data_IF_095194699050
#
_entry.id   IF_095194699050
#
_cell.length_a   1.000
_cell.length_b   1.000
_cell.length_c   1.000
_cell.angle_alpha   90.00
_cell.angle_beta   90.00
_cell.angle_gamma   90.00
#
_symmetry.space_group_name_H-M   'P 1'
#
loop_
_entity.id
_entity.type
_entity.pdbx_description
1 polymer ?
#
# COMPACT_ATOMS: atom_id res chain seq x y z
N UNK A 1 29.12 -16.73 -7.04
CA UNK A 1 27.60 -16.00 -6.33
C UNK A 1 27.16 -17.15 -5.42
N UNK A 2 26.70 -18.00 -5.68
CA UNK A 2 25.64 -19.01 -4.82
C UNK A 2 26.06 -19.69 -3.73
N UNK A 3 27.75 -20.08 -4.20
CA UNK A 3 28.30 -20.53 -2.71
C UNK A 3 28.59 -19.20 -2.08
N UNK A 4 29.12 -18.34 -2.28
CA UNK A 4 29.34 -17.37 -1.01
C UNK A 4 28.62 -16.92 -0.61
N UNK A 5 27.14 -16.97 -1.08
CA UNK A 5 25.76 -16.69 -0.67
C UNK A 5 25.85 -17.49 0.48
N UNK A 6 25.93 -18.68 0.20
CA UNK A 6 25.33 -20.16 1.10
C UNK A 6 26.38 -19.68 2.42
N UNK A 7 27.50 -19.36 2.52
CA UNK A 7 28.26 -19.31 3.20
C UNK A 7 28.32 -17.96 4.04
N UNK A 8 27.68 -17.19 3.86
CA UNK A 8 27.49 -16.04 4.31
C UNK A 8 26.24 -16.61 5.41
N UNK A 9 25.36 -17.09 4.98
CA UNK A 9 23.94 -17.61 5.39
C UNK A 9 24.04 -18.14 6.95
N UNK A 10 25.13 -19.03 6.55
CA UNK A 10 26.02 -20.20 7.33
C UNK A 10 26.08 -19.35 8.25
N UNK A 11 26.79 -18.51 8.08
CA UNK A 11 27.61 -17.69 9.62
C UNK A 11 29.25 -17.69 9.06
N UNK A 12 29.67 -19.01 8.65
CA UNK A 12 31.09 -19.07 7.91
C UNK A 12 31.64 -18.10 7.26
N UNK A 13 32.09 -17.16 7.74
CA UNK A 13 33.11 -15.56 7.52
C UNK A 13 34.51 -16.53 6.39
N UNK A 14 34.96 -17.27 7.23
CA UNK A 14 36.21 -16.95 6.44
C UNK A 14 35.93 -18.29 5.53
N UNK A 15 34.77 -18.91 4.87
CA UNK A 15 34.67 -19.43 4.05
C UNK A 15 34.11 -18.64 2.61
N UNK A 16 33.14 -17.87 3.02
CA UNK A 16 32.49 -16.58 2.89
C UNK A 16 33.45 -15.44 2.15
N UNK A 17 34.46 -15.32 2.91
CA UNK A 17 35.66 -14.31 2.14
C UNK A 17 36.30 -14.84 0.99
N UNK A 18 36.61 -16.31 1.63
CA UNK A 18 37.17 -17.19 0.11
C UNK A 18 36.67 -17.38 -0.87
N UNK A 19 35.34 -17.34 -0.35
CA UNK A 19 34.40 -18.05 -1.70
C UNK A 19 33.83 -16.49 -2.59
N UNK A 20 34.13 -15.08 -1.97
CA UNK A 20 34.36 -13.66 -2.04
C UNK A 20 35.44 -13.63 -3.47
N UNK A 21 36.62 -13.90 -3.04
CA UNK A 21 37.96 -13.52 -3.34
C UNK A 21 38.29 -14.67 -4.71
N UNK A 22 37.72 -15.88 -4.46
CA UNK A 22 37.38 -16.58 -5.92
C UNK A 22 36.62 -16.22 -6.66
N UNK A 23 35.16 -15.81 -6.43
CA UNK A 23 34.38 -14.92 -6.99
C UNK A 23 35.35 -14.06 -7.97
N UNK A 24 36.01 -12.70 -7.07
CA UNK A 24 35.95 -11.48 -7.45
C UNK A 24 37.40 -12.19 -8.93
N UNK A 25 38.42 -12.70 -8.57
CA UNK A 25 39.38 -13.36 -9.17
C UNK A 25 39.16 -13.96 -10.59
N UNK A 26 38.47 -15.17 -10.16
CA UNK A 26 38.23 -16.19 -11.20
C UNK A 26 37.21 -15.80 -12.32
N UNK A 27 36.64 -14.59 -11.82
CA UNK A 27 35.29 -13.77 -13.07
C UNK A 27 35.74 -12.72 -13.26
N UNK A 28 37.03 -12.63 -12.97
CA UNK A 28 37.11 -10.58 -13.42
C UNK A 28 36.65 -9.89 -14.12
N UNK A 29 36.94 -10.34 -15.56
CA UNK A 29 36.72 -10.57 -17.35
C UNK A 29 35.35 -10.81 -17.46
N UNK A 30 34.26 -11.11 -16.37
CA UNK A 30 33.01 -11.24 -16.51
C UNK A 30 31.91 -10.48 -16.86
N UNK A 31 31.35 -9.98 -17.72
CA UNK A 31 30.31 -8.80 -17.80
C UNK A 31 29.31 -8.46 -16.54
N UNK A 32 28.97 -9.88 -16.47
CA UNK A 32 28.35 -10.03 -14.81
C UNK A 32 28.53 -10.37 -13.73
N UNK A 33 30.03 -9.80 -13.36
CA UNK A 33 30.84 -9.95 -12.29
C UNK A 33 30.27 -8.59 -11.20
N UNK A 34 29.70 -7.24 -11.46
CA UNK A 34 29.43 -6.09 -10.85
C UNK A 34 28.18 -7.14 -10.24
N UNK A 35 27.50 -7.13 -10.50
CA UNK A 35 25.91 -7.43 -10.22
C UNK A 35 25.85 -8.71 -9.35
N UNK A 36 27.06 -9.22 -9.60
CA UNK A 36 27.36 -10.92 -8.60
C UNK A 36 27.83 -10.15 -7.30
N UNK A 37 28.64 -9.36 -7.41
CA UNK A 37 29.04 -8.50 -6.20
C UNK A 37 27.89 -8.18 -5.28
N UNK A 38 26.96 -7.26 -6.76
CA UNK A 38 26.28 -6.67 -5.64
C UNK A 38 25.30 -7.42 -4.55
N UNK A 39 24.59 -8.63 -5.44
CA UNK A 39 23.66 -9.55 -4.79
C UNK A 39 24.58 -10.30 -3.54
N UNK A 40 25.72 -10.54 -3.48
CA UNK A 40 26.05 -10.86 -2.46
C UNK A 40 26.61 -9.76 -1.00
N UNK A 41 27.03 -8.46 -1.67
CA UNK A 41 26.68 -7.37 -0.70
C UNK A 41 25.36 -7.52 -0.41
N UNK A 42 24.15 -7.43 -0.98
CA UNK A 42 22.71 -7.43 -0.15
C UNK A 42 22.27 -8.77 0.41
N UNK A 43 23.40 -9.84 0.39
CA UNK A 43 22.93 -11.17 1.48
C UNK A 43 23.84 -10.71 2.59
N UNK A 44 24.96 -10.37 2.62
CA UNK A 44 25.57 -9.54 3.64
C UNK A 44 25.02 -8.62 4.48
N UNK A 45 24.23 -7.61 3.70
CA UNK A 45 23.29 -6.88 4.20
C UNK A 45 22.29 -7.41 5.18
N UNK A 46 21.61 -8.52 4.47
CA UNK A 46 20.27 -9.26 5.14
C UNK A 46 21.10 -10.34 6.16
N UNK A 47 22.41 -10.41 6.57
CA UNK A 47 22.60 -10.80 7.47
C UNK A 47 23.10 -10.27 8.44
N UNK A 48 22.80 -8.25 8.21
CA UNK A 48 23.06 -7.10 9.23
C UNK A 48 24.86 -7.64 9.39
N UNK A 49 25.40 -8.04 8.24
CA UNK A 49 26.96 -7.82 8.46
C UNK A 49 27.20 -6.18 7.26
N UNK A 50 27.12 -5.48 7.82
CA UNK A 50 26.89 -3.95 7.55
C UNK A 50 28.69 -3.64 6.85
N UNK A 51 29.44 -3.67 7.38
CA UNK A 51 30.57 -3.50 6.91
C UNK A 51 31.47 -4.48 5.69
N UNK A 52 31.52 -5.55 5.31
CA UNK A 52 31.48 -6.75 4.59
C UNK A 52 30.65 -6.01 3.22
N UNK A 53 29.47 -5.67 3.53
CA UNK A 53 28.50 -5.18 2.89
C UNK A 53 28.90 -4.04 1.77
N UNK A 54 29.21 -2.90 2.25
CA UNK A 54 29.45 -1.88 2.43
C UNK A 54 31.43 -1.90 1.68
N UNK A 55 31.65 -2.81 1.99
CA UNK A 55 33.53 -2.95 1.06
C UNK A 55 33.11 -3.59 0.04
N UNK A 56 32.11 -4.44 -0.29
CA UNK A 56 31.57 -5.02 -1.90
C UNK A 56 31.23 -3.93 -2.30
N UNK A 57 30.14 -3.13 -2.27
CA UNK A 57 29.59 -1.88 -2.74
C UNK A 57 30.47 -1.09 -3.32
N UNK A 58 31.23 -0.54 -2.20
CA UNK A 58 32.30 0.26 -2.63
C UNK A 58 33.64 -0.37 -3.59
N UNK A 59 33.55 -1.49 -4.00
CA UNK A 59 34.01 -2.08 -4.72
C UNK A 59 33.59 -2.42 -6.00
N UNK A 60 32.36 -2.68 -5.99
CA UNK A 60 31.48 -2.29 -7.17
C UNK A 60 31.95 -0.54 -7.98
N UNK A 61 31.59 0.36 -7.04
CA UNK A 61 31.58 1.47 -7.43
C UNK A 61 33.10 2.19 -7.54
N UNK A 62 34.27 1.78 -7.35
CA UNK A 62 35.35 1.87 -7.59
C UNK A 62 36.05 1.34 -8.79
N UNK A 63 35.76 0.49 -9.13
CA UNK A 63 36.06 -0.53 -10.52
C UNK A 63 35.31 -0.45 -11.81
N UNK A 64 33.87 -0.18 -11.57
CA UNK A 64 32.71 -0.34 -13.08
C UNK A 64 32.16 0.67 -12.16
N UNK A 65 32.20 2.09 -12.10
CA UNK A 65 31.89 3.63 -12.37
C UNK A 65 30.65 3.61 -13.14
N UNK A 66 31.13 3.46 -14.51
CA UNK A 66 29.72 3.61 -15.48
C UNK A 66 28.51 2.24 -15.43
N UNK A 67 28.90 1.57 -14.84
CA UNK A 67 28.00 0.40 -15.04
C UNK A 67 26.65 0.37 -14.61
N UNK A 68 25.83 -0.12 -14.74
CA UNK A 68 24.51 0.32 -14.17
C UNK A 68 24.28 -0.57 -12.89
N UNK A 69 25.34 -1.55 -11.95
CA UNK A 69 24.68 -1.91 -11.38
C UNK A 69 25.71 -1.01 -10.18
N UNK A 70 26.67 0.04 -10.50
CA UNK A 70 26.74 1.36 -9.44
C UNK A 70 26.00 1.97 -8.80
N UNK A 71 24.89 2.13 -9.52
CA UNK A 71 23.33 2.33 -9.22
C UNK A 71 22.80 1.51 -7.97
N UNK A 72 23.08 0.51 -7.69
CA UNK A 72 21.90 -0.14 -6.89
C UNK A 72 23.37 -0.52 -5.93
N UNK A 73 24.92 -0.84 -6.13
CA UNK A 73 25.35 -0.94 -5.30
C UNK A 73 25.34 0.45 -3.91
N UNK A 74 25.17 1.99 -5.22
CA UNK A 74 25.39 3.07 -4.14
C UNK A 74 23.62 2.94 -3.11
N UNK A 75 22.54 2.42 -3.94
CA UNK A 75 21.78 1.93 -3.29
C UNK A 75 21.46 0.91 -2.10
N UNK A 76 22.86 0.17 -2.09
CA UNK A 76 23.11 -0.95 -1.02
C UNK A 76 23.51 -0.08 0.09
N UNK A 77 24.32 1.02 -0.66
CA UNK A 77 25.16 1.34 0.79
C UNK A 77 24.53 2.73 1.52
N UNK A 78 23.30 3.55 0.59
CA UNK A 78 22.81 3.87 1.46
C UNK A 78 21.61 3.63 2.65
N UNK A 79 20.81 2.29 1.98
CA UNK A 79 20.15 1.21 2.78
C UNK A 79 21.10 0.94 4.33
N UNK A 80 22.15 0.62 3.63
CA UNK A 80 23.22 0.39 4.93
C UNK A 80 23.66 1.28 6.07
N UNK A 81 23.62 2.47 5.31
CA UNK A 81 23.67 3.45 6.55
C UNK A 81 22.33 3.86 7.09
N UNK A 82 21.32 4.26 6.79
CA UNK A 82 20.00 4.17 7.20
C UNK A 82 20.17 2.97 8.11
N UNK A 83 20.36 1.80 8.07
CA UNK A 83 20.01 1.06 8.89
C UNK A 83 21.53 0.27 10.03
N UNK A 84 22.69 1.52 9.60
CA UNK A 84 23.05 2.08 11.30
C UNK A 84 22.87 3.35 11.65
N UNK A 85 21.65 3.94 11.76
CA UNK A 85 21.03 5.16 12.00
C UNK A 85 22.36 6.46 11.27
N UNK A 86 22.85 6.59 10.35
CA UNK A 86 24.11 7.56 9.80
C UNK A 86 23.11 8.00 8.23
N UNK A 87 22.68 8.13 8.83
CA UNK A 87 21.09 9.23 7.97
C UNK A 87 22.18 10.40 6.97
N UNK A 88 22.79 11.07 7.75
CA UNK A 88 23.81 12.27 6.91
C UNK A 88 24.64 11.37 5.92
N UNK A 89 25.23 10.27 6.23
CA UNK A 89 25.35 9.67 5.04
C UNK A 89 24.95 9.20 3.66
N UNK A 90 23.58 8.39 4.79
CA UNK A 90 22.28 8.12 3.45
C UNK A 90 21.85 9.22 2.45
N UNK A 91 21.82 10.20 3.18
CA UNK A 91 21.42 11.57 2.60
C UNK A 91 22.26 12.33 1.37
N UNK A 92 23.87 11.77 2.17
CA UNK A 92 24.36 12.59 1.07
C UNK A 92 24.41 11.49 -0.28
N UNK A 93 24.64 10.07 -0.23
CA UNK A 93 24.41 8.88 -1.05
C UNK A 93 23.49 9.54 -2.36
N UNK A 94 22.24 9.58 -1.81
CA UNK A 94 20.72 9.98 -2.01
C UNK A 94 21.16 11.55 -3.38
N UNK A 95 21.75 12.39 -2.39
CA UNK A 95 21.54 13.46 -3.62
C UNK A 95 22.74 13.62 -4.45
N UNK A 96 23.72 12.79 -4.43
CA UNK A 96 24.79 12.31 -5.48
C UNK A 96 23.65 11.72 -6.47
N UNK A 97 22.99 10.38 -6.31
CA UNK A 97 22.35 9.41 -6.91
C UNK A 97 21.89 10.79 -7.64
N UNK A 98 20.75 11.04 -7.13
CA UNK A 98 19.90 12.19 -8.10
C UNK A 98 20.44 12.95 -8.46
N UNK A 99 21.68 13.54 -8.51
CA UNK A 99 22.42 14.39 -9.69
C UNK A 99 22.99 13.40 -10.88
N UNK A 100 23.40 12.52 -10.32
CA UNK A 100 24.35 11.35 -11.61
C UNK A 100 23.53 10.92 -12.34
N UNK A 101 22.48 10.52 -11.78
CA UNK A 101 21.67 9.42 -12.35
C UNK A 101 20.22 9.78 -13.09
N UNK A 102 20.22 11.32 -12.83
CA UNK A 102 18.81 12.44 -13.28
C UNK A 102 17.49 11.60 -14.11
N UNK A 103 18.93 10.99 -15.76
CA UNK A 103 18.16 10.49 -16.44
C UNK A 103 18.18 8.48 -16.58
N UNK A 104 18.50 8.56 -15.90
CA UNK A 104 18.82 6.87 -15.38
C UNK A 104 17.20 6.20 -14.98
N UNK A 105 16.46 5.33 -16.12
CA UNK A 105 15.37 4.71 -15.95
C UNK A 105 15.11 4.30 -15.27
N UNK A 106 15.99 3.71 -13.95
CA UNK A 106 15.79 2.88 -12.80
C UNK A 106 15.95 3.89 -11.64
N UNK A 107 16.21 5.00 -11.54
CA UNK A 107 16.75 5.72 -10.81
C UNK A 107 15.22 6.01 -9.35
N UNK A 108 14.35 5.62 -9.89
CA UNK A 108 13.12 5.89 -9.04
C UNK A 108 12.83 4.68 -8.25
N UNK A 109 12.77 3.33 -9.00
CA UNK A 109 12.89 2.35 -8.32
C UNK A 109 14.23 2.41 -7.28
N UNK A 110 15.73 2.95 -7.69
CA UNK A 110 16.65 3.00 -6.78
C UNK A 110 16.15 3.33 -5.69
N UNK A 111 15.77 5.20 -5.38
CA UNK A 111 15.07 5.66 -4.72
C UNK A 111 14.23 5.15 -3.64
N UNK A 112 13.26 4.91 -4.47
CA UNK A 112 12.30 3.77 -3.94
C UNK A 112 12.40 2.60 -3.06
N UNK A 113 13.52 2.48 -2.58
CA UNK A 113 13.92 1.11 -2.26
C UNK A 113 15.11 1.50 -1.03
N UNK A 114 15.94 2.82 -1.06
CA UNK A 114 15.77 3.88 -0.06
C UNK A 114 15.21 4.32 0.76
N UNK A 115 13.64 4.60 0.57
CA UNK A 115 12.74 5.33 1.43
C UNK A 115 11.80 4.38 1.86
N UNK A 116 11.72 3.10 1.19
CA UNK A 116 11.60 1.85 2.43
C UNK A 116 11.99 1.47 2.93
N UNK A 117 13.77 1.54 3.01
CA UNK A 117 14.26 0.99 3.91
C UNK A 117 14.52 2.27 5.03
N UNK A 118 14.24 3.43 4.91
CA UNK A 118 13.68 4.97 6.24
C UNK A 118 12.43 4.23 7.03
N UNK A 119 11.28 3.68 5.95
CA UNK A 119 10.14 3.78 6.51
C UNK A 119 9.78 2.02 7.01
N UNK A 120 10.78 0.91 6.76
CA UNK A 120 11.25 -0.28 7.68
C UNK A 120 12.10 0.13 8.90
N UNK A 121 12.83 0.77 9.01
CA UNK A 121 13.48 1.12 10.49
C UNK A 121 12.56 1.78 11.22
N UNK A 122 11.61 3.04 10.73
CA UNK A 122 10.95 3.61 11.55
C UNK A 122 9.70 2.89 12.43
N UNK A 123 9.17 2.13 11.20
CA UNK A 123 8.35 1.05 12.07
C UNK A 123 9.29 0.07 12.93
N UNK A 124 10.01 -0.34 13.26
CA UNK A 124 10.80 -1.12 13.62
C UNK A 124 10.85 -0.36 15.18
N UNK A 125 11.72 0.62 14.86
CA UNK A 125 11.18 1.63 16.49
C UNK A 125 9.98 1.80 17.06
N UNK A 126 9.10 1.59 16.34
CA UNK A 126 8.06 2.13 16.43
C UNK A 126 7.53 0.51 17.75
N UNK A 127 7.57 -0.30 16.94
CA UNK A 127 7.50 -1.90 17.81
C UNK A 127 8.00 -1.68 19.04
N UNK A 128 9.08 -1.31 19.13
CA UNK A 128 9.92 -0.95 20.28
C UNK A 128 9.84 0.22 21.59
N UNK A 129 8.49 0.63 20.97
CA UNK A 129 8.35 2.04 22.20
C UNK A 129 8.81 3.38 22.23
N UNK A 130 9.89 3.21 21.25
CA UNK A 130 10.82 4.30 20.88
C UNK A 130 10.72 6.04 20.66
N UNK A 131 10.71 7.32 20.87
CA UNK A 131 10.33 7.94 20.67
C UNK A 131 10.24 8.98 19.82
N UNK A 132 11.13 8.72 18.80
CA UNK A 132 12.02 8.79 17.63
C UNK A 132 11.11 8.65 15.93
N UNK A 133 10.37 7.83 16.69
CA UNK A 133 9.17 7.13 15.23
C UNK A 133 9.05 8.15 14.09
N UNK A 134 8.55 9.30 14.60
CA UNK A 134 7.89 10.15 14.11
C UNK A 134 8.88 11.15 12.84
N UNK A 135 10.59 10.99 13.56
CA UNK A 135 11.47 11.68 12.75
C UNK A 135 11.86 11.02 11.61
N UNK A 136 11.82 8.94 11.67
CA UNK A 136 11.54 8.00 10.77
C UNK A 136 10.94 8.15 9.34
N UNK A 137 9.76 8.14 10.05
CA UNK A 137 8.50 8.75 8.55
C UNK A 137 8.82 10.06 7.88
N UNK A 138 9.12 10.85 9.09
CA UNK A 138 9.34 12.07 8.15
C UNK A 138 10.58 12.63 7.01
N UNK A 139 11.61 11.44 7.35
CA UNK A 139 12.09 10.97 6.58
C UNK A 139 12.79 10.13 5.29
N UNK A 140 11.66 9.33 5.52
CA UNK A 140 11.00 8.67 4.45
C UNK A 140 10.03 9.45 2.79
N UNK A 141 8.96 10.18 3.88
CA UNK A 141 8.63 10.72 3.26
C UNK A 141 9.03 11.92 2.30
N UNK A 142 10.47 12.31 3.08
CA UNK A 142 11.48 13.48 2.66
C UNK A 142 12.26 12.72 0.88
N UNK A 143 12.24 11.57 1.19
CA UNK A 143 12.93 10.39 0.29
C UNK A 143 11.58 10.29 -1.33
N UNK A 144 10.55 9.94 -0.37
CA UNK A 144 9.41 9.67 -1.63
C UNK A 144 9.53 10.69 -2.42
N UNK A 145 9.60 12.38 -1.76
CA UNK A 145 9.47 13.63 -2.42
C UNK A 145 9.83 13.79 -3.66
N UNK A 146 10.91 13.65 -3.48
CA UNK A 146 11.89 13.06 -4.48
C UNK A 146 10.78 12.36 -5.62
N UNK A 147 10.98 11.77 -5.38
CA UNK A 147 10.88 10.57 -6.25
C UNK A 147 9.46 11.10 -7.30
N UNK A 148 8.66 11.48 -6.14
CA UNK A 148 7.45 12.38 -6.56
C UNK A 148 7.61 13.64 -7.34
N UNK A 149 8.55 14.41 -6.99
CA UNK A 149 8.35 16.13 -7.98
C UNK A 149 9.40 15.87 -8.88
N UNK A 150 10.89 14.86 -8.69
CA UNK A 150 11.27 15.19 -10.00
C UNK A 150 12.12 13.75 -11.09
N UNK A 151 11.08 12.70 -10.96
CA UNK A 151 11.05 11.72 -11.81
C UNK A 151 9.78 11.59 -12.25
N UNK A 152 9.93 10.99 -13.55
CA UNK A 152 8.87 10.79 -14.78
C UNK A 152 7.71 9.76 -14.19
N UNK A 153 6.73 10.21 -14.40
CA UNK A 153 5.51 9.41 -13.85
C UNK A 153 5.87 7.80 -14.71
N UNK A 154 5.41 6.68 -13.02
CA UNK A 154 6.09 5.17 -13.53
C UNK A 154 5.44 4.30 -12.08
N UNK A 155 5.82 2.99 -12.48
CA UNK A 155 4.68 2.33 -11.27
C UNK A 155 5.68 2.86 -9.92
N UNK A 156 6.89 3.27 -9.67
CA UNK A 156 7.80 3.60 -8.57
C UNK A 156 7.08 5.09 -7.96
N UNK A 157 6.68 5.97 -8.98
CA UNK A 157 5.90 6.79 -8.51
C UNK A 157 4.59 6.71 -7.67
N UNK A 158 3.76 5.76 -8.10
CA UNK A 158 2.52 5.42 -7.69
C UNK A 158 3.06 4.84 -6.51
N UNK A 159 3.83 3.45 -6.46
CA UNK A 159 3.96 3.03 -5.17
C UNK A 159 4.63 4.44 -3.99
N UNK A 160 5.43 4.97 -4.19
CA UNK A 160 6.31 6.39 -3.44
C UNK A 160 4.83 6.78 -2.89
N UNK A 161 3.64 7.12 -3.86
CA UNK A 161 3.06 8.03 -3.73
C UNK A 161 1.76 6.86 -2.23
N UNK A 162 1.50 6.14 -2.83
CA UNK A 162 0.91 5.18 -2.10
C UNK A 162 1.20 4.93 -0.38
N UNK A 163 2.71 4.44 -0.43
CA UNK A 163 3.22 4.78 1.32
C UNK A 163 3.35 5.65 1.65
N UNK A 164 3.55 7.01 0.57
CA UNK A 164 3.30 8.25 1.77
C UNK A 164 2.17 8.28 2.24
N UNK A 165 0.91 8.20 1.40
CA UNK A 165 -0.38 8.16 2.16
C UNK A 165 -0.30 7.23 2.87
N UNK A 166 0.14 6.16 3.52
CA UNK A 166 -0.26 5.28 4.26
C UNK A 166 0.59 5.76 5.56
N UNK A 167 1.99 6.27 5.18
CA UNK A 167 2.27 6.79 6.58
C UNK A 167 1.34 8.03 7.16
N UNK A 168 1.24 9.08 6.27
CA UNK A 168 0.48 10.31 6.57
C UNK A 168 -0.89 9.59 7.17
N UNK A 169 -1.37 8.80 7.29
CA UNK A 169 -2.98 8.26 6.83
C UNK A 169 -2.33 7.57 8.68
N UNK A 170 -1.70 6.63 8.67
CA UNK A 170 -1.60 5.41 9.95
C UNK A 170 -0.59 6.04 10.87
N UNK A 171 0.34 6.83 10.45
CA UNK A 171 1.33 7.05 11.39
C UNK A 171 1.40 8.33 11.90
N UNK A 172 1.56 9.67 11.36
CA UNK A 172 1.30 10.85 11.47
C UNK A 172 -0.04 11.58 11.70
N UNK A 173 -1.16 10.66 11.14
CA UNK A 173 -2.72 11.00 11.57
C UNK A 173 -2.88 12.33 10.67
N UNK A 174 -1.67 12.98 9.39
CA UNK A 174 -1.64 13.73 8.56
C UNK A 174 -2.80 13.72 7.46
N UNK A 175 -4.34 13.84 7.83
CA UNK A 175 -5.19 13.29 7.22
C UNK A 175 -5.47 14.10 5.43
N UNK A 176 -5.34 15.41 5.70
CA UNK A 176 -5.48 15.92 4.14
C UNK A 176 -3.92 15.60 3.34
N UNK A 177 -3.07 15.20 3.79
CA UNK A 177 -1.73 15.24 3.26
C UNK A 177 -2.45 13.46 3.03
N UNK A 178 -2.51 12.92 3.47
CA UNK A 178 -3.06 11.49 3.45
C UNK A 178 -4.01 11.47 2.00
N UNK A 179 -5.13 12.03 2.13
CA UNK A 179 -5.98 12.03 1.09
C UNK A 179 -5.62 12.79 -0.38
N UNK A 180 -4.75 13.83 -0.22
CA UNK A 180 -3.68 14.30 -1.52
C UNK A 180 -3.40 13.12 -1.99
N UNK A 181 -2.42 12.06 -1.34
CA UNK A 181 -1.27 11.17 -2.24
C UNK A 181 -2.43 9.88 -2.56
N UNK A 182 -3.90 9.55 -1.62
CA UNK A 182 -4.46 8.51 -2.48
C UNK A 182 -5.40 8.58 -3.31
N UNK A 183 -5.39 10.21 -3.55
CA UNK A 183 -6.11 10.55 -4.61
C UNK A 183 -5.19 11.05 -6.05
N UNK A 184 -3.72 11.34 -5.76
CA UNK A 184 -3.37 11.39 -6.73
C UNK A 184 -2.67 9.84 -7.57
N UNK A 185 -2.92 8.75 -6.26
CA UNK A 185 -2.62 7.58 -6.47
C UNK A 185 -4.06 6.58 -7.45
N UNK A 186 -5.18 6.97 -7.13
CA UNK A 186 -6.30 6.59 -7.81
C UNK A 186 -6.68 7.30 -9.06
N UNK A 187 -6.43 8.10 -9.61
CA UNK A 187 -6.61 9.04 -10.69
C UNK A 187 -5.41 9.35 -11.85
N UNK A 188 -4.31 8.74 -11.49
CA UNK A 188 -3.06 8.55 -12.34
C UNK A 188 -2.85 7.13 -12.74
N UNK A 189 -3.28 6.20 -11.51
CA UNK A 189 -2.68 4.89 -11.60
C UNK A 189 -3.55 4.04 -11.60
N UNK A 190 -5.12 3.82 -12.42
CA UNK A 190 -6.38 3.39 -11.89
C UNK A 190 -5.86 1.15 -12.25
N UNK A 191 -4.54 0.97 -12.97
CA UNK A 191 -4.61 -0.47 -13.01
C UNK A 191 -3.32 -0.90 -11.63
N UNK A 192 -2.69 -0.08 -10.97
CA UNK A 192 -2.14 -0.27 -9.89
C UNK A 192 -2.80 -1.38 -8.63
N UNK A 193 -2.13 -2.24 -8.25
CA UNK A 193 -1.97 -3.09 -7.56
C UNK A 193 -3.49 -2.52 -6.16
N UNK A 194 -2.79 -1.71 -6.10
CA UNK A 194 -3.26 -0.59 -4.56
C UNK A 194 -3.95 0.85 -4.82
N UNK A 195 -4.66 0.63 -6.28
CA UNK A 195 -5.17 1.30 -6.82
C UNK A 195 -7.05 1.58 -6.02
N UNK A 196 -7.50 0.44 -5.90
CA UNK A 196 -8.62 0.06 -5.11
C UNK A 196 -8.45 0.35 -3.69
N UNK A 197 -7.44 0.22 -3.00
CA UNK A 197 -6.87 0.93 -1.89
C UNK A 197 -6.97 2.14 -1.87
N UNK A 198 -6.52 2.52 -2.53
CA UNK A 198 -6.73 4.75 -2.76
C UNK A 198 -7.72 5.13 -2.98
N UNK A 199 -9.09 4.36 -3.81
CA UNK A 199 -10.23 4.82 -4.05
C UNK A 199 -11.31 4.85 -3.00
N UNK A 200 -11.06 3.14 -2.26
CA UNK A 200 -11.70 3.14 -0.98
C UNK A 200 -10.97 4.13 0.24
N UNK A 201 -9.56 4.29 0.50
CA UNK A 201 -9.71 5.24 1.22
C UNK A 201 -9.95 7.00 1.21
N UNK A 202 -10.06 6.95 0.02
CA UNK A 202 -10.81 8.39 -0.33
C UNK A 202 -12.28 8.96 -0.26
N UNK A 203 -12.90 7.74 -0.42
CA UNK A 203 -14.30 7.48 0.16
C UNK A 203 -14.30 7.82 1.94
N UNK A 204 -13.83 6.59 2.36
CA UNK A 204 -13.88 7.04 4.06
C UNK A 204 -13.09 8.58 4.13
N UNK A 205 -12.18 9.15 3.53
CA UNK A 205 -11.51 10.46 3.59
C UNK A 205 -12.41 11.73 3.90
N UNK A 206 -13.78 11.38 2.71
CA UNK A 206 -14.57 12.24 2.27
C UNK A 206 -15.79 12.07 3.29
N UNK A 207 -16.13 11.19 3.74
CA UNK A 207 -16.99 10.67 4.99
C UNK A 207 -16.90 11.51 5.89
N UNK A 208 -15.54 11.24 6.37
CA UNK A 208 -14.95 11.61 7.67
C UNK A 208 -14.96 13.72 7.77
N UNK A 209 -14.88 13.71 6.54
CA UNK A 209 -14.82 15.35 5.99
C UNK A 209 -16.30 15.97 5.79
N UNK A 210 -17.50 15.22 5.40
CA UNK A 210 -18.65 15.02 5.56
C UNK A 210 -19.19 15.54 7.14
N UNK A 211 -18.94 14.30 7.85
CA UNK A 211 -19.21 13.91 9.78
C UNK A 211 -18.34 15.59 10.08
N UNK A 212 -17.63 16.03 9.80
CA UNK A 212 -16.97 16.99 10.74
C UNK A 212 -17.53 18.64 10.15
N UNK A 213 -18.13 18.59 8.62
CA UNK A 213 -18.83 19.46 8.44
C UNK A 213 -17.92 20.20 8.04
N UNK A 214 -16.28 19.60 7.51
CA UNK A 214 -15.13 20.21 6.86
C UNK A 214 -15.60 21.21 5.40
N UNK A 215 -15.87 20.25 4.77
CA UNK A 215 -16.86 20.34 3.58
C UNK A 215 -18.50 20.70 3.27
N UNK A 216 -18.92 20.80 2.48
CA UNK A 216 -20.39 20.90 2.32
C UNK A 216 -20.80 19.44 1.40
N UNK A 217 -22.27 19.38 2.21
CA UNK A 217 -22.47 17.88 1.89
C UNK A 217 -22.62 17.55 0.86
N UNK A 218 -23.20 18.30 -0.23
CA UNK A 218 -23.26 17.75 -1.77
C UNK A 218 -21.82 17.57 -2.47
N UNK A 219 -20.97 18.07 -2.19
CA UNK A 219 -19.49 18.40 -2.57
C UNK A 219 -18.65 16.75 -1.89
N UNK A 220 -18.80 16.98 -0.43
CA UNK A 220 -18.80 15.57 -0.20
C UNK A 220 -19.69 13.94 -0.72
N UNK A 221 -20.74 14.17 -0.76
CA UNK A 221 -21.42 12.84 -1.20
C UNK A 221 -21.06 12.77 -2.86
N UNK A 222 -21.14 13.91 -3.22
CA UNK A 222 -20.25 13.81 -4.93
C UNK A 222 -19.08 12.65 -4.86
N UNK A 223 -18.08 13.39 -4.00
CA UNK A 223 -16.92 12.42 -3.64
C UNK A 223 -17.00 10.98 -3.26
N UNK A 224 -17.86 11.04 -2.59
CA UNK A 224 -17.95 9.60 -1.91
C UNK A 224 -18.30 8.52 -2.71
N UNK A 225 -19.91 9.50 -3.38
CA UNK A 225 -20.18 8.15 -5.10
C UNK A 225 -19.43 8.01 -5.82
N UNK A 226 -18.40 9.04 -6.16
CA UNK A 226 -17.63 8.42 -7.29
C UNK A 226 -16.73 8.18 -6.78
N UNK A 227 -15.80 7.60 -5.19
CA UNK A 227 -14.72 6.77 -4.77
C UNK A 227 -15.53 5.34 -4.70
N UNK A 228 -16.75 5.07 -4.29
CA UNK A 228 -17.12 4.10 -4.00
C UNK A 228 -17.48 3.35 -5.35
N UNK A 229 -18.83 3.86 -6.19
CA UNK A 229 -18.77 3.42 -7.27
C UNK A 229 -17.34 3.10 -8.54
N UNK A 230 -16.08 3.85 -8.17
CA UNK A 230 -15.30 3.42 -8.93
C UNK A 230 -14.44 2.12 -8.27
N UNK A 231 -14.65 1.98 -7.36
CA UNK A 231 -14.22 0.37 -6.24
C UNK A 231 -15.48 -0.72 -6.90
N UNK A 232 -16.28 0.04 -6.96
CA UNK A 232 -17.55 -1.01 -7.00
C UNK A 232 -17.33 -1.83 -8.75
N UNK A 233 -17.51 -0.56 -9.43
CA UNK A 233 -17.55 -1.27 -10.61
C UNK A 233 -15.92 -1.51 -11.77
N UNK A 234 -14.57 -0.96 -11.31
CA UNK A 234 -13.19 -1.20 -11.71
C UNK A 234 -12.56 -2.35 -11.06
N UNK A 235 -12.73 -2.33 -9.69
CA UNK A 235 -12.10 -3.13 -8.63
C UNK A 235 -13.38 -3.93 -8.13
N UNK A 236 -14.68 -4.87 -8.61
CA UNK A 236 -15.41 -5.38 -8.36
C UNK A 236 -14.50 -6.95 -7.16
N UNK A 237 -13.75 -7.27 -7.80
CA UNK A 237 -12.80 -8.23 -7.39
C UNK A 237 -11.87 -8.13 -5.58
N UNK A 238 -11.96 -6.76 -5.26
CA UNK A 238 -10.91 -6.04 -3.80
C UNK A 238 -11.90 -6.68 -2.77
N UNK A 239 -11.21 -6.52 -2.11
CA UNK A 239 -11.69 -7.37 -0.23
C UNK A 239 -12.57 -5.95 0.45
N UNK A 240 -12.84 -5.03 -0.41
CA UNK A 240 -13.91 -3.92 0.37
C UNK A 240 -14.85 -3.48 -0.86
N UNK A 241 -14.84 -4.40 -2.10
CA UNK A 241 -15.91 -3.95 -3.11
C UNK A 241 -17.41 -3.93 -2.12
N UNK A 242 -17.60 -4.98 -1.77
CA UNK A 242 -18.75 -4.98 -0.99
C UNK A 242 -19.28 -4.07 0.28
N UNK A 243 -18.30 -3.53 1.10
CA UNK A 243 -18.37 -2.41 1.78
C UNK A 243 -18.22 -1.32 0.90
N UNK A 244 -17.66 -0.73 -0.16
CA UNK A 244 -18.47 0.49 -1.12
C UNK A 244 -19.14 0.34 -1.59
N UNK A 245 -19.93 -1.10 -2.21
CA UNK A 245 -21.44 -0.89 -2.54
C UNK A 245 -22.32 -0.66 -1.66
N UNK A 246 -22.34 -1.40 -0.30
CA UNK A 246 -23.31 -0.88 0.83
C UNK A 246 -22.92 0.64 0.99
N UNK A 247 -21.76 1.52 1.35
CA UNK A 247 -21.66 2.93 1.32
C UNK A 247 -22.42 3.27 0.36
N UNK A 248 -22.25 3.56 -0.98
CA UNK A 248 -22.70 3.98 -2.35
C UNK A 248 -24.59 3.78 -2.49
N UNK A 249 -25.07 2.18 -1.64
CA UNK A 249 -26.18 2.21 -2.03
C UNK A 249 -27.07 3.26 -0.57
N UNK A 250 -26.27 3.40 0.77
CA UNK A 250 -26.71 4.30 1.87
C UNK A 250 -26.51 5.62 1.28
N UNK A 251 -25.60 6.19 0.67
CA UNK A 251 -25.50 7.57 -0.01
C UNK A 251 -26.40 7.61 -0.96
N UNK A 252 -27.06 7.21 -1.70
CA UNK A 252 -28.21 7.32 -2.56
C UNK A 252 -29.54 7.07 -2.23
N UNK A 253 -29.68 6.27 -0.91
CA UNK A 253 -30.74 6.24 0.30
C UNK A 253 -30.56 7.45 0.58
N UNK A 254 -30.18 8.51 0.83
CA UNK A 254 -30.23 8.95 1.49
C UNK A 254 -30.59 10.43 0.89
N UNK A 255 -29.95 10.64 -0.80
CA UNK A 255 -30.48 11.30 -1.97
C UNK A 255 -31.56 11.06 -1.85
N UNK A 256 -32.50 10.03 -1.97
CA UNK A 256 -33.86 9.42 -2.24
C UNK A 256 -33.99 8.79 -3.14
N UNK A 257 -32.57 8.11 -3.73
CA UNK A 257 -32.53 7.46 -4.86
C UNK A 257 -32.65 5.98 -4.66
N UNK A 258 -33.77 5.90 -4.17
CA UNK A 258 -34.28 4.19 -3.77
C UNK A 258 -34.04 2.43 -4.77
N UNK A 259 -34.71 3.62 -6.08
CA UNK A 259 -34.42 2.24 -7.10
C UNK A 259 -33.02 2.62 -7.76
N UNK A 260 -32.20 3.13 -7.29
CA UNK A 260 -30.82 2.91 -8.35
C UNK A 260 -30.18 2.57 -7.13
N UNK A 261 -30.29 3.23 -5.21
CA UNK A 261 -29.74 2.23 -4.31
C UNK A 261 -29.83 0.76 -4.63
N UNK A 262 -30.69 0.60 -4.96
CA UNK A 262 -31.12 -1.31 -4.91
C UNK A 262 -30.70 -1.97 -6.05
N UNK A 263 -30.73 -1.50 -7.10
CA UNK A 263 -29.97 -1.71 -8.83
C UNK A 263 -28.73 -1.72 -8.41
N UNK A 264 -28.21 -0.96 -7.41
CA UNK A 264 -26.26 -0.80 -7.34
C UNK A 264 -26.32 -2.14 -6.68
N UNK A 265 -26.83 -2.67 -5.39
CA UNK A 265 -26.77 -3.55 -5.00
C UNK A 265 -26.70 -4.91 -5.15
N UNK A 266 -27.82 -5.12 -5.79
CA UNK A 266 -28.84 -6.51 -6.85
C UNK A 266 -27.36 -6.54 -7.84
N UNK A 267 -27.05 -5.24 -8.58
CA UNK A 267 -25.83 -5.75 -9.51
C UNK A 267 -24.29 -6.65 -9.00
N UNK A 268 -24.30 -6.04 -7.64
CA UNK A 268 -22.98 -6.18 -6.87
C UNK A 268 -23.27 -7.86 -6.83
N UNK A 269 -24.27 -8.09 -6.27
CA UNK A 269 -24.50 -9.62 -6.13
C UNK A 269 -24.82 -10.15 -7.41
N UNK A 270 -25.22 -9.92 -8.36
CA UNK A 270 -25.10 -10.76 -9.62
C UNK A 270 -23.72 -10.99 -10.21
N UNK A 271 -23.12 -9.92 -10.39
CA UNK A 271 -22.05 -10.36 -10.61
C UNK A 271 -20.42 -10.72 -10.10
N UNK A 272 -20.95 -10.97 -8.61
CA UNK A 272 -19.89 -11.63 -7.58
C UNK A 272 -20.73 -12.48 -6.77
N UNK A 273 -21.45 -13.34 -7.52
CA UNK A 273 -22.01 -14.69 -7.00
C UNK A 273 -21.18 -15.63 -6.43
N UNK A 274 -19.83 -15.53 -6.75
CA UNK A 274 -19.14 -16.37 -5.87
C UNK A 274 -18.30 -15.92 -4.78
N UNK A 275 -17.89 -14.46 -4.62
CA UNK A 275 -16.89 -13.89 -4.02
C UNK A 275 -17.72 -14.12 -2.40
N UNK A 276 -16.26 -13.97 -1.76
CA UNK A 276 -16.33 -13.19 -0.15
C UNK A 276 -17.92 -13.66 0.36
N UNK A 277 -18.06 -14.63 1.45
CA UNK A 277 -19.55 -14.61 1.44
C UNK A 277 -19.79 -13.23 2.65
N UNK A 278 -18.82 -12.95 3.60
CA UNK A 278 -19.31 -11.92 4.47
C UNK A 278 -19.31 -10.83 3.92
N UNK A 279 -18.51 -10.87 2.70
CA UNK A 279 -19.27 -9.39 1.59
C UNK A 279 -20.91 -9.78 1.22
N UNK A 280 -21.50 -10.52 0.75
CA UNK A 280 -22.23 -11.52 -0.12
C UNK A 280 -23.19 -10.79 1.01
N UNK A 281 -23.32 -11.65 2.39
CA UNK A 281 -24.62 -11.08 3.24
C UNK A 281 -24.29 -10.06 3.87
N UNK A 282 -23.16 -9.06 4.06
CA UNK A 282 -23.78 -7.17 3.80
C UNK A 282 -25.03 -6.96 2.80
N UNK A 283 -24.10 -7.02 1.97
CA UNK A 283 -24.65 -6.48 0.57
C UNK A 283 -26.51 -7.20 0.40
N UNK A 284 -27.03 -8.12 0.71
CA UNK A 284 -27.75 -8.93 1.42
C UNK A 284 -28.69 -8.39 2.44
N UNK A 285 -28.26 -8.27 2.96
CA UNK A 285 -28.96 -7.62 4.50
C UNK A 285 -29.52 -6.28 4.33
N UNK A 286 -28.37 -5.37 3.56
CA UNK A 286 -28.73 -3.83 3.62
C UNK A 286 -30.14 -3.42 1.96
N UNK A 287 -29.78 -4.77 1.51
CA UNK A 287 -31.05 -4.81 0.02
C UNK A 287 -32.08 -5.32 0.83
N UNK A 288 -31.83 -5.71 1.81
CA UNK A 288 -33.35 -6.35 2.50
C UNK A 288 -33.96 -5.27 2.87
N UNK A 289 -33.47 -4.53 3.54
CA UNK A 289 -33.65 -3.37 4.31
C UNK A 289 -34.22 -2.13 3.66
N UNK A 290 -33.64 -2.11 2.64
CA UNK A 290 -34.37 -1.02 1.43
C UNK A 290 -35.41 -1.07 0.75
N UNK A 291 -35.66 -2.70 0.30
CA UNK A 291 -36.60 -3.10 -0.19
C UNK A 291 -38.16 -2.74 0.84
N UNK A 292 -38.06 -3.02 2.17
CA UNK A 292 -38.62 -2.94 2.87
C UNK A 292 -39.31 -1.21 3.13
N UNK A 293 -38.32 -0.31 3.04
CA UNK A 293 -38.24 1.09 3.61
C UNK A 293 -39.06 1.73 1.72
N UNK A 294 -38.50 0.49 0.80
CA UNK A 294 -39.58 1.13 -0.66
C UNK A 294 -41.07 0.66 -0.81
N UNK A 295 -41.11 -0.60 0.35
CA UNK A 295 -42.76 -0.85 0.32
C UNK A 295 -42.63 -2.31 -0.53
N UNK A 296 -41.44 -2.98 -0.83
CA UNK A 296 -41.65 -4.12 -1.64
C UNK A 296 -41.34 -5.41 -1.31
N UNK A 297 -42.23 -5.29 -0.26
CA UNK A 297 -42.44 -6.56 0.66
C UNK A 297 -41.94 -7.90 0.25
N UNK A 298 -42.44 -8.05 -0.97
CA UNK A 298 -42.03 -9.96 -1.68
C UNK A 298 -40.60 -9.68 -1.84
N UNK A 299 -39.70 -8.80 -2.51
CA UNK A 299 -38.73 -8.35 -2.27
C UNK A 299 -38.16 -8.55 -1.86
N UNK A 300 -38.08 -7.85 -0.55
CA UNK A 300 -37.79 -8.18 0.59
C UNK A 300 -37.39 -9.04 1.38
N UNK A 301 -38.39 -10.20 1.41
CA UNK A 301 -38.41 -11.35 1.83
C UNK A 301 -37.42 -12.71 1.15
N UNK A 302 -38.19 -11.91 -0.44
CA UNK A 302 -36.63 -12.88 -1.33
C UNK A 302 -35.07 -12.55 -0.76
N UNK A 303 -35.07 -11.57 -0.49
CA UNK A 303 -33.45 -11.25 -0.48
C UNK A 303 -33.12 -12.13 1.00
N UNK A 304 -33.65 -11.85 2.22
CA UNK A 304 -33.86 -12.48 3.32
C UNK A 304 -33.62 -13.38 3.58
N UNK A 305 -34.29 -14.28 2.57
CA UNK A 305 -34.80 -15.76 1.82
C UNK A 305 -32.88 -16.04 1.88
N UNK A 306 -32.69 -15.70 0.99
CA UNK A 306 -30.87 -15.68 0.42
C UNK A 306 -29.96 -15.50 1.40
N UNK A 307 -30.28 -14.56 2.14
CA UNK A 307 -29.82 -13.88 3.23
C UNK A 307 -29.12 -15.51 4.29
N UNK A 308 -30.50 -16.03 4.53
CA UNK A 308 -30.55 -16.76 5.66
C UNK A 308 -30.19 -18.23 5.00
N UNK A 309 -30.44 -18.66 3.75
CA UNK A 309 -29.71 -19.86 2.92
C UNK A 309 -27.98 -20.20 2.64
N UNK A 310 -27.79 -18.91 3.23
CA UNK A 310 -26.13 -18.79 2.82
C UNK A 310 -25.53 -18.47 4.14
N UNK A 311 -26.10 -17.53 5.15
CA UNK A 311 -25.54 -17.07 6.51
C UNK A 311 -25.50 -18.61 7.53
N UNK A 312 -24.36 -18.36 8.00
CA UNK A 312 -24.21 -19.33 9.27
C UNK A 312 -25.41 -19.15 10.63
N UNK A 313 -26.07 -20.24 11.23
CA UNK A 313 -26.79 -19.91 12.40
C UNK A 313 -26.58 -18.84 13.65
N UNK A 314 -25.01 -18.30 13.60
CA UNK A 314 -24.74 -17.88 14.77
C UNK A 314 -24.30 -16.07 14.04
N UNK A 315 -24.58 -16.00 12.62
CA UNK A 315 -24.60 -14.61 12.21
C UNK A 315 -25.12 -13.45 12.75
N UNK A 316 -24.65 -12.67 13.26
CA UNK A 316 -25.63 -11.51 14.24
C UNK A 316 -26.34 -10.98 12.87
N UNK A 317 -26.05 -10.62 11.91
CA UNK A 317 -27.15 -10.03 11.39
C UNK A 317 -28.39 -11.00 11.17
N UNK A 318 -28.50 -12.12 11.40
CA UNK A 318 -30.35 -12.84 11.36
C UNK A 318 -30.99 -12.34 12.41
N UNK A 319 -30.54 -11.96 13.88
CA UNK A 319 -30.87 -10.86 14.57
C UNK A 319 -32.24 -9.73 14.09
N UNK A 320 -31.23 -9.18 13.76
CA UNK A 320 -31.33 -7.87 12.83
C UNK A 320 -32.74 -7.89 11.69
N UNK A 321 -32.59 -9.15 11.06
CA UNK A 321 -33.37 -9.40 10.18
C UNK A 321 -34.91 -9.70 10.81
N UNK A 322 -35.22 -10.51 11.83
CA UNK A 322 -35.91 -10.81 12.77
C UNK A 322 -36.80 -9.69 13.28
N UNK A 323 -36.23 -8.63 13.66
CA UNK A 323 -36.84 -7.66 14.17
C UNK A 323 -36.72 -7.50 15.63
N UNK A 324 -35.64 -7.99 16.13
CA UNK A 324 -35.14 -8.01 17.59
C UNK A 324 -34.09 -6.95 18.27
N UNK A 325 -33.81 -5.64 17.56
CA UNK A 325 -33.52 -4.59 17.43
C UNK A 325 -33.90 -3.57 17.14
N UNK A 326 -34.10 -2.24 16.79
CA UNK A 326 -33.95 -1.11 15.90
C UNK A 326 -32.54 -0.73 15.35
N UNK A 327 -32.68 -1.15 14.31
CA UNK A 327 -31.38 -0.46 12.85
C UNK A 327 -30.37 0.49 13.65
N UNK A 328 -31.07 1.31 14.40
CA UNK A 328 -30.79 2.75 14.54
C UNK A 328 -29.49 3.05 15.53
N UNK A 329 -29.39 1.65 16.63
CA UNK A 329 -28.41 2.09 17.81
C UNK A 329 -26.53 1.51 17.44
N UNK A 330 -26.39 0.61 16.88
CA UNK A 330 -24.84 -0.03 17.34
C UNK A 330 -24.04 0.42 15.76
N UNK A 331 -24.50 0.76 14.98
CA UNK A 331 -23.37 1.22 13.47
C UNK A 331 -22.52 2.29 13.77
N UNK A 332 -22.85 3.12 14.34
CA UNK A 332 -22.16 4.60 14.72
C UNK A 332 -20.92 4.58 15.97
N UNK A 333 -20.46 2.91 16.52
CA UNK A 333 -19.57 2.65 16.82
C UNK A 333 -18.83 1.61 16.84
N UNK A 334 -18.29 1.59 15.92
CA UNK A 334 -16.53 0.97 15.87
C UNK A 334 -15.97 1.63 14.94
#
# INVERSE_FOLDING_TARGET
MEVAKAYVRDGNEPAAVKAVNDLISRFADQPSLPTQIVFVGDTYAQAKKYDQANQLYKHVCDHWPKDEQTLWAKTGQARVCIAKCDDEAAEGILHKMVMDYASHPRLAEAVNLIALGCYERARSHQGAGQSTCGDGYRQALKVWAIVMRDLPPSLDVAQACYHSGVVYDQELQEHEQALQCYQRVAESWPDYEHAWHAWFSVGQYYEKLKREGAISRDEADAQIAKAYRTVTERYPDCRYAGYAALRLGQLLYEQGQWVEAAKSLERFLEERASGDLDQKLGVLFHLSVLYDRMGEKDAAEQVRRQFREAARPDDPRLGLLDGRATIEEREVRK
#
